data_IF_501579783392
#
_entry.id   IF_501579783392
#
_cell.length_a   1.000
_cell.length_b   1.000
_cell.length_c   1.000
_cell.angle_alpha   90.00
_cell.angle_beta   90.00
_cell.angle_gamma   90.00
#
_symmetry.space_group_name_H-M   'P 1'
#
loop_
_entity.id
_entity.type
_entity.pdbx_description
1 polymer ?
#
# COMPACT_ATOMS: atom_id res chain seq x y z
N UNK A 1 -5.54 4.88 50.79
CA UNK A 1 -4.96 5.49 49.99
C UNK A 1 -5.52 6.74 49.41
N UNK A 2 -4.87 7.58 49.43
CA UNK A 2 -5.99 9.07 49.03
C UNK A 2 -6.31 9.20 47.96
N UNK A 3 -7.34 9.57 47.33
CA UNK A 3 -8.29 9.45 46.35
C UNK A 3 -7.57 10.00 45.10
N UNK A 4 -6.58 11.08 45.34
CA UNK A 4 -5.84 12.02 44.49
C UNK A 4 -4.81 11.33 43.92
N UNK A 5 -4.15 10.20 44.11
CA UNK A 5 -3.23 9.50 43.70
C UNK A 5 -3.77 8.23 42.95
N UNK A 6 -5.10 7.77 43.31
CA UNK A 6 -5.89 6.95 42.19
C UNK A 6 -6.11 8.09 40.93
N UNK A 7 -6.36 8.98 41.04
CA UNK A 7 -6.82 9.55 39.91
C UNK A 7 -5.20 10.12 39.33
N UNK A 8 -4.09 10.40 39.61
CA UNK A 8 -3.07 10.75 39.42
C UNK A 8 -2.36 9.21 38.21
N UNK A 9 -2.58 7.69 38.96
CA UNK A 9 -2.10 6.65 38.22
C UNK A 9 -3.05 6.83 36.89
N UNK A 10 -4.43 7.02 37.06
CA UNK A 10 -5.15 6.63 35.82
C UNK A 10 -4.78 7.81 34.71
N UNK A 11 -4.71 9.22 35.11
CA UNK A 11 -4.07 10.15 34.31
C UNK A 11 -2.96 9.78 33.37
N UNK A 12 -1.97 9.16 34.15
CA UNK A 12 -1.06 8.69 33.52
C UNK A 12 -0.84 7.41 32.82
N UNK A 13 -1.44 6.69 33.31
CA UNK A 13 -1.92 5.18 32.61
C UNK A 13 -2.32 5.71 31.16
N UNK A 14 -3.78 6.55 30.91
CA UNK A 14 -4.02 6.65 30.20
C UNK A 14 -3.54 7.70 29.15
N UNK A 15 -2.91 8.13 29.20
CA UNK A 15 -2.15 9.29 28.36
C UNK A 15 -0.84 8.35 27.64
N UNK A 16 -0.72 7.11 28.71
CA UNK A 16 0.66 6.11 28.12
C UNK A 16 -0.27 4.95 27.08
N UNK A 17 -1.44 4.80 27.34
CA UNK A 17 -1.63 4.25 26.59
C UNK A 17 -2.23 4.63 25.72
N UNK A 18 -2.69 6.10 25.45
CA UNK A 18 -2.74 6.59 24.33
C UNK A 18 -1.65 6.79 23.05
N UNK A 19 -0.30 7.43 24.03
CA UNK A 19 0.77 7.04 23.56
C UNK A 19 1.34 5.99 22.44
N UNK A 20 0.80 4.73 23.04
CA UNK A 20 1.14 3.29 22.10
C UNK A 20 0.15 2.93 21.28
N UNK A 21 -1.09 3.53 21.85
CA UNK A 21 -1.82 3.54 20.32
C UNK A 21 -1.92 4.36 19.46
N UNK A 22 -1.25 5.95 19.82
CA UNK A 22 -1.22 6.48 18.20
C UNK A 22 0.51 5.72 17.72
N UNK A 23 1.33 5.24 18.25
CA UNK A 23 2.88 4.99 17.75
C UNK A 23 2.57 3.41 17.01
N UNK A 24 1.83 2.61 17.90
CA UNK A 24 1.80 0.75 17.40
C UNK A 24 0.98 1.03 16.34
N UNK A 25 -0.60 1.83 16.26
CA UNK A 25 -1.86 1.64 15.45
C UNK A 25 -1.81 2.54 14.93
N UNK A 26 -1.97 3.95 14.58
CA UNK A 26 -2.34 4.67 13.68
C UNK A 26 -1.13 5.07 12.66
N UNK A 27 0.26 5.18 13.05
CA UNK A 27 1.17 5.17 12.24
C UNK A 27 0.91 4.27 11.17
N UNK A 28 1.25 3.00 11.46
CA UNK A 28 1.25 1.77 10.60
C UNK A 28 0.88 1.43 9.53
N UNK A 29 -0.83 1.76 10.15
CA UNK A 29 -1.79 1.98 9.50
C UNK A 29 -2.46 3.40 8.17
N UNK A 30 -1.61 4.24 8.43
CA UNK A 30 -1.67 5.35 7.80
C UNK A 30 -0.42 4.88 6.71
N UNK A 31 0.71 4.77 7.08
CA UNK A 31 1.58 4.05 6.14
C UNK A 31 1.50 3.46 5.41
N UNK A 32 0.37 1.89 5.36
CA UNK A 32 0.24 1.03 4.51
C UNK A 32 -0.76 2.21 3.66
N UNK A 33 -1.54 2.49 4.30
CA UNK A 33 -2.88 3.08 3.34
C UNK A 33 -2.14 4.25 2.23
N UNK A 34 -0.52 4.95 2.72
CA UNK A 34 -0.66 5.82 1.34
C UNK A 34 0.67 4.99 0.51
N UNK A 35 0.97 3.83 1.21
CA UNK A 35 1.84 3.40 0.19
C UNK A 35 0.69 2.13 -0.85
N UNK A 36 -0.83 1.86 -0.29
CA UNK A 36 -1.58 1.20 -0.89
C UNK A 36 -2.44 2.35 -2.24
N UNK A 37 -2.39 3.78 -1.74
CA UNK A 37 -2.86 4.82 -2.46
C UNK A 37 -1.74 5.24 -3.88
N UNK A 38 -0.45 5.07 -3.47
CA UNK A 38 0.34 5.44 -4.20
C UNK A 38 0.51 4.32 -5.37
N UNK A 39 -0.09 2.66 -4.90
CA UNK A 39 -0.07 2.12 -5.89
C UNK A 39 -1.08 2.27 -6.87
N UNK A 40 -2.54 2.58 -6.21
CA UNK A 40 -3.44 2.68 -7.18
C UNK A 40 -3.47 4.13 -7.89
N UNK A 41 -2.47 4.78 -7.37
CA UNK A 41 -2.43 5.96 -8.68
C UNK A 41 -1.42 5.60 -9.45
N UNK A 42 -0.60 4.75 -9.21
CA UNK A 42 0.42 4.48 -10.78
C UNK A 42 -0.26 3.58 -11.26
N UNK A 43 -0.59 2.87 -11.46
CA UNK A 43 -1.96 2.28 -11.59
C UNK A 43 -2.65 2.94 -12.57
N UNK A 44 -3.43 3.53 -11.81
CA UNK A 44 -4.73 4.93 -12.85
C UNK A 44 -4.02 5.75 -13.80
N UNK A 45 -2.84 5.98 -13.32
CA UNK A 45 -1.73 6.70 -14.44
C UNK A 45 -1.60 5.95 -15.87
N UNK A 46 -0.96 4.66 -15.40
CA UNK A 46 -1.13 3.94 -16.84
C UNK A 46 -1.97 4.12 -17.53
N UNK A 47 -3.30 3.40 -16.60
CA UNK A 47 -4.54 2.72 -17.70
C UNK A 47 -4.74 4.40 -18.39
N UNK A 48 -4.36 5.46 -17.84
CA UNK A 48 -4.81 7.06 -18.27
C UNK A 48 -4.17 7.03 -19.74
N UNK A 49 -2.99 6.99 -19.44
CA UNK A 49 -1.37 7.11 -20.66
C UNK A 49 -2.25 6.06 -21.70
N UNK A 50 -2.51 4.91 -21.39
CA UNK A 50 -2.55 4.15 -22.41
C UNK A 50 -3.91 4.55 -23.49
N UNK A 51 -4.46 5.14 -23.08
CA UNK A 51 -5.97 5.57 -23.66
C UNK A 51 -6.05 6.67 -24.77
N UNK A 52 -4.37 7.39 -24.41
CA UNK A 52 -4.14 8.95 -25.16
C UNK A 52 -3.50 8.45 -26.38
N UNK A 53 -3.68 8.74 -27.81
CA UNK A 53 -2.75 8.05 -28.87
C UNK A 53 -2.03 9.33 -29.12
N UNK A 54 -1.51 10.09 -28.66
CA UNK A 54 -0.37 10.70 -28.86
C UNK A 54 0.88 10.14 -29.24
N UNK A 55 1.70 10.66 -29.99
CA UNK A 55 3.02 10.24 -30.41
C UNK A 55 3.96 10.71 -29.27
N UNK A 56 3.60 12.21 -29.14
CA UNK A 56 4.99 12.37 -28.50
C UNK A 56 4.56 11.95 -26.96
N UNK A 57 3.41 11.40 -26.48
CA UNK A 57 3.14 10.49 -25.46
C UNK A 57 3.93 8.83 -25.09
N UNK A 58 3.99 8.52 -26.37
CA UNK A 58 4.51 7.18 -26.74
C UNK A 58 6.31 7.41 -26.14
N UNK A 59 6.89 8.38 -26.81
CA UNK A 59 7.73 8.68 -26.67
C UNK A 59 8.38 8.42 -25.00
N UNK A 60 7.66 9.22 -24.51
CA UNK A 60 7.39 9.64 -22.87
C UNK A 60 7.20 8.52 -21.95
N UNK A 61 6.54 7.66 -22.66
CA UNK A 61 5.90 6.63 -21.96
C UNK A 61 7.27 5.52 -22.09
N UNK A 62 7.96 5.22 -22.78
CA UNK A 62 9.29 4.26 -23.15
C UNK A 62 10.58 5.01 -21.97
N UNK A 63 10.59 6.33 -22.26
CA UNK A 63 11.48 6.51 -20.85
C UNK A 63 11.02 6.32 -19.16
N UNK A 64 9.66 6.80 -19.07
CA UNK A 64 8.71 6.44 -18.33
C UNK A 64 8.69 4.93 -18.03
N UNK A 65 8.68 3.85 -18.95
CA UNK A 65 9.01 2.19 -18.40
C UNK A 65 9.73 1.85 -17.82
N UNK A 66 11.59 2.22 -17.78
CA UNK A 66 12.45 1.99 -17.23
C UNK A 66 12.18 2.61 -15.53
N UNK A 67 11.74 3.71 -15.42
CA UNK A 67 11.22 4.53 -14.51
C UNK A 67 9.92 3.36 -13.43
N UNK A 68 9.02 3.41 -14.12
CA UNK A 68 7.73 2.66 -13.88
C UNK A 68 8.47 0.93 -13.25
N UNK A 69 8.76 0.55 -13.91
CA UNK A 69 9.69 -0.84 -13.77
C UNK A 69 10.78 -0.52 -12.29
N UNK A 70 10.99 0.19 -11.95
CA UNK A 70 12.33 -0.02 -10.66
C UNK A 70 10.69 1.03 -9.57
N UNK A 71 9.46 1.60 -10.06
CA UNK A 71 8.44 2.19 -8.96
C UNK A 71 7.87 1.14 -8.77
N UNK A 72 7.52 -0.02 -9.57
CA UNK A 72 6.56 -1.08 -9.59
C UNK A 72 7.43 -2.35 -8.35
N UNK A 73 8.54 -2.25 -8.52
CA UNK A 73 9.48 -2.84 -7.50
C UNK A 73 9.69 -2.31 -6.51
N UNK A 74 9.76 -1.22 -6.34
CA UNK A 74 10.13 -0.09 -5.16
C UNK A 74 8.26 -0.93 -4.48
N UNK A 75 7.68 -0.48 -5.13
CA UNK A 75 5.99 -0.28 -4.50
C UNK A 75 6.26 -2.02 -3.66
N UNK A 76 6.41 -2.61 -4.29
CA UNK A 76 6.58 -4.18 -4.19
C UNK A 76 6.77 -4.72 -2.67
N UNK A 77 7.81 -4.33 -2.81
CA UNK A 77 8.82 -4.11 -1.31
C UNK A 77 8.41 -3.73 -0.22
N UNK A 78 7.69 -2.33 -0.70
CA UNK A 78 7.30 -1.30 0.58
C UNK A 78 6.12 -1.92 0.96
N UNK A 79 4.96 -2.35 -0.01
CA UNK A 79 3.51 -3.28 0.26
C UNK A 79 3.88 -4.13 1.25
N UNK A 80 4.53 -4.96 1.09
CA UNK A 80 5.10 -6.35 1.78
C UNK A 80 5.81 -6.21 2.80
N UNK A 81 6.89 -5.37 2.87
CA UNK A 81 6.93 -4.53 4.37
C UNK A 81 6.49 -3.94 5.16
N UNK A 82 5.35 -3.06 4.01
CA UNK A 82 4.23 -2.96 5.31
C UNK A 82 3.49 -3.24 6.33
N UNK A 83 2.93 -4.29 5.09
CA UNK A 83 1.87 -5.46 5.62
C UNK A 83 2.59 -6.66 6.71
N UNK A 84 3.74 -7.18 6.24
CA UNK A 84 4.44 -8.02 7.15
C UNK A 84 4.72 -7.69 8.64
N UNK A 85 5.67 -6.26 8.43
CA UNK A 85 6.65 -5.62 9.68
C UNK A 85 5.99 -4.89 10.23
N UNK A 86 5.22 -3.86 9.90
CA UNK A 86 4.31 -2.84 10.45
C UNK A 86 2.81 -2.85 11.14
N UNK A 87 2.01 -3.64 9.96
CA UNK A 87 0.85 -3.84 10.54
C UNK A 87 0.16 -4.50 11.85
N UNK A 88 -0.30 -4.17 12.65
CA UNK A 88 -1.07 -4.99 13.42
C UNK A 88 -1.61 -6.31 13.23
N UNK A 89 -1.75 -7.37 13.80
CA UNK A 89 -2.48 -8.31 13.62
C UNK A 89 -3.91 -7.98 13.48
N UNK A 90 -4.39 -7.44 14.63
CA UNK A 90 -5.86 -6.86 14.24
C UNK A 90 -6.63 -6.72 13.05
N UNK A 91 -5.47 -5.98 12.22
CA UNK A 91 -5.73 -5.37 11.45
C UNK A 91 -5.54 -6.39 9.60
N UNK A 92 -3.93 -6.90 10.00
CA UNK A 92 -4.43 -8.10 9.27
C UNK A 92 -5.27 -8.97 9.02
N UNK A 93 -6.39 -8.97 9.95
CA UNK A 93 -7.59 -9.90 9.87
C UNK A 93 -8.22 -9.41 9.79
N UNK A 94 -8.49 -7.74 9.22
CA UNK A 94 -9.74 -7.29 9.18
C UNK A 94 -9.12 -6.80 7.30
N UNK A 95 -8.22 -7.24 7.35
CA UNK A 95 -8.02 -6.90 5.64
C UNK A 95 -8.47 -8.59 4.84
N UNK A 96 -8.07 -9.20 5.91
CA UNK A 96 -8.14 -10.56 5.23
C UNK A 96 -9.98 -10.68 5.17
N UNK A 97 -10.62 -10.34 5.96
CA UNK A 97 -12.41 -10.24 5.85
C UNK A 97 -12.51 -9.70 5.42
N UNK A 98 -11.69 -8.50 4.34
CA UNK A 98 -12.34 -7.58 3.70
C UNK A 98 -11.84 -8.56 2.11
N UNK A 99 -11.30 -9.55 1.86
CA UNK A 99 -10.26 -9.99 0.77
C UNK A 99 -9.39 -9.40 0.09
N UNK A 100 -9.02 -8.28 1.57
CA UNK A 100 -7.47 -7.56 0.46
C UNK A 100 -6.45 -8.75 1.01
N UNK A 101 -5.77 -9.07 0.01
CA UNK A 101 -4.52 -9.46 0.64
C UNK A 101 -3.17 -8.39 -0.32
N UNK A 102 -2.68 -8.31 0.52
CA UNK A 102 -1.26 -7.16 -0.41
C UNK A 102 -0.31 -7.61 -0.43
N UNK A 103 0.38 -9.01 -0.17
CA UNK A 103 1.44 -10.09 -0.56
C UNK A 103 1.21 -10.62 -1.78
N UNK A 104 -0.20 -11.15 -2.48
CA UNK A 104 -0.33 -11.27 -3.41
C UNK A 104 -0.55 -10.40 -4.60
N UNK A 105 -0.90 -9.04 -3.95
CA UNK A 105 -0.59 -7.71 -4.81
C UNK A 105 0.61 -7.39 -5.13
N UNK A 106 1.27 -7.71 -3.82
CA UNK A 106 3.01 -7.42 -4.18
C UNK A 106 3.48 -8.16 -5.11
N UNK A 107 3.67 -9.48 -4.93
CA UNK A 107 3.85 -10.37 -6.09
C UNK A 107 3.49 -10.13 -7.54
N UNK A 108 2.48 -9.76 -7.69
CA UNK A 108 2.03 -9.21 -9.16
C UNK A 108 2.63 -7.68 -9.54
N UNK A 109 3.12 -6.83 -8.53
CA UNK A 109 3.83 -5.63 -9.14
C UNK A 109 4.89 -6.07 -9.02
N UNK A 110 6.13 -7.43 -8.59
CA UNK A 110 7.13 -7.51 -9.26
C UNK A 110 7.15 -8.13 -10.16
N UNK A 111 6.12 -8.85 -10.95
CA UNK A 111 5.85 -9.56 -12.21
C UNK A 111 6.27 -8.32 -12.85
N UNK A 112 4.89 -7.54 -12.42
CA UNK A 112 4.68 -6.04 -13.13
C UNK A 112 5.71 -5.27 -13.43
N UNK A 113 7.02 -5.53 -12.80
CA UNK A 113 8.21 -4.55 -12.96
C UNK A 113 9.20 -5.01 -13.78
N UNK A 114 8.99 -6.69 -14.01
CA UNK A 114 9.68 -7.54 -15.13
C UNK A 114 9.38 -7.52 -16.49
N UNK A 115 7.79 -7.39 -16.31
CA UNK A 115 7.27 -7.62 -17.17
C UNK A 115 7.24 -6.76 -18.58
N UNK A 116 7.20 -6.78 -20.06
CA UNK A 116 7.56 -5.95 -21.19
C UNK A 116 6.50 -6.22 -21.82
N UNK A 117 5.60 -7.24 -21.72
CA UNK A 117 4.19 -7.46 -22.50
C UNK A 117 3.25 -6.85 -21.95
N UNK A 118 2.53 -5.90 -22.82
CA UNK A 118 1.32 -5.23 -22.75
C UNK A 118 0.21 -6.23 -22.54
N UNK A 119 -0.11 -7.39 -23.09
CA UNK A 119 -1.64 -8.21 -22.32
C UNK A 119 -1.19 -8.92 -21.44
N UNK A 120 0.11 -8.95 -20.60
CA UNK A 120 0.46 -9.86 -19.79
C UNK A 120 0.21 -8.58 -18.55
N UNK A 121 1.01 -7.56 -18.43
CA UNK A 121 0.56 -6.35 -17.80
C UNK A 121 -0.67 -6.02 -17.17
N UNK A 122 -1.75 -6.11 -18.35
CA UNK A 122 -2.82 -5.39 -17.80
C UNK A 122 -3.63 -6.53 -17.06
N UNK A 123 -3.52 -8.14 -17.32
CA UNK A 123 -3.87 -8.89 -16.37
C UNK A 123 -3.39 -9.47 -14.80
N UNK A 124 -1.85 -8.85 -14.97
CA UNK A 124 -1.74 -8.17 -13.62
C UNK A 124 -1.92 -6.93 -12.80
N UNK A 125 -2.20 -6.16 -13.87
CA UNK A 125 -2.67 -5.00 -13.15
C UNK A 125 -3.95 -4.84 -12.65
N UNK A 126 -4.81 -5.89 -13.53
CA UNK A 126 -6.49 -6.86 -12.92
C UNK A 126 -6.40 -6.91 -11.74
N UNK A 127 -5.25 -8.24 -11.51
CA UNK A 127 -4.88 -8.96 -9.76
C UNK A 127 -5.08 -7.88 -9.25
N UNK A 128 -3.59 -6.89 -9.16
CA UNK A 128 -3.40 -6.06 -8.29
C UNK A 128 -4.74 -5.56 -7.58
N UNK A 129 -4.98 -4.83 -8.56
CA UNK A 129 -7.03 -4.11 -8.23
C UNK A 129 -8.04 -5.15 -7.29
N UNK A 130 -7.68 -6.21 -7.96
CA UNK A 130 -8.73 -6.84 -7.40
C UNK A 130 -8.39 -7.64 -5.78
N UNK A 131 -6.81 -7.46 -5.45
CA UNK A 131 -6.22 -7.90 -4.31
C UNK A 131 -6.15 -6.89 -3.14
N UNK A 132 -6.28 -5.55 -4.07
CA UNK A 132 -6.06 -4.11 -3.12
C UNK A 132 -7.55 -3.86 -2.99
N UNK A 133 -8.58 -4.28 -3.73
CA UNK A 133 -9.90 -3.92 -3.52
C UNK A 133 -9.50 -2.43 -4.13
N UNK A 134 -8.64 -1.87 -4.94
CA UNK A 134 -8.88 -0.81 -6.10
C UNK A 134 -9.90 -0.64 -6.70
N UNK A 135 -10.50 0.41 -7.06
CA UNK A 135 -11.76 1.08 -8.07
C UNK A 135 -10.77 1.36 -8.86
#
# INVERSE_FOLDING_TARGET
>A
MKPIYFMAIISFVSGFLGYIILQFWIRPILGYRKIKNKVALTIKYYCKSKNNKDIGEKIKLQMKEKEWGKANRQNSVELSASYNENLPNWYKMLLDSRGESPIDASKHLMILSNTRNYGHMEKHMKEIKNYLKIK
#
